data_IF_904292032066
#
_entry.id   IF_904292032066
#
_cell.length_a   1.000
_cell.length_b   1.000
_cell.length_c   1.000
_cell.angle_alpha   90.00
_cell.angle_beta   90.00
_cell.angle_gamma   90.00
#
_symmetry.space_group_name_H-M   'P 1'
#
loop_
_entity.id
_entity.type
_entity.pdbx_description
1 polymer ?
#
# COMPACT_ATOMS: atom_id res chain seq x y z
N UNK A 1 5.14 3.73 -1.31
CA UNK A 1 6.04 4.69 -0.55
C UNK A 1 4.53 5.60 -0.43
N UNK A 2 4.20 6.17 0.69
CA UNK A 2 2.65 7.43 0.30
C UNK A 2 3.38 8.71 0.48
N UNK A 3 2.93 9.30 -0.92
CA UNK A 3 3.11 10.40 -1.56
C UNK A 3 2.24 11.37 -1.50
N UNK A 4 2.19 13.03 -0.99
CA UNK A 4 1.15 13.60 -1.84
C UNK A 4 1.52 13.23 -3.26
N UNK A 5 0.36 13.74 -3.89
CA UNK A 5 0.07 13.48 -5.34
C UNK A 5 0.81 15.22 -6.04
N UNK A 6 1.10 15.98 -5.27
CA UNK A 6 1.38 16.87 -6.01
C UNK A 6 3.39 17.09 -6.03
N UNK A 7 3.50 16.30 -5.25
CA UNK A 7 5.16 15.46 -4.52
C UNK A 7 5.73 15.03 -5.98
N UNK A 8 6.80 15.32 -6.80
CA UNK A 8 7.36 14.15 -7.66
C UNK A 8 7.82 12.99 -7.32
N UNK A 9 7.50 11.94 -8.38
CA UNK A 9 7.22 10.82 -7.95
C UNK A 9 8.78 10.22 -7.03
N UNK A 10 10.08 10.88 -7.85
CA UNK A 10 11.09 10.31 -6.84
C UNK A 10 11.46 11.63 -5.85
N UNK A 11 10.81 12.45 -5.25
CA UNK A 11 10.89 13.42 -4.38
C UNK A 11 10.37 13.05 -2.88
N UNK A 12 10.17 14.29 -2.30
CA UNK A 12 9.33 13.99 -0.75
C UNK A 12 8.35 13.23 -0.72
N UNK A 13 8.43 11.77 -0.29
CA UNK A 13 8.18 10.83 0.78
C UNK A 13 7.36 11.32 2.09
N UNK A 14 6.18 10.91 2.33
CA UNK A 14 5.47 11.23 3.38
C UNK A 14 5.96 10.18 4.57
N UNK A 15 6.05 8.66 4.29
CA UNK A 15 6.11 7.56 4.75
C UNK A 15 6.39 6.63 3.82
N UNK A 16 7.81 5.17 4.23
CA UNK A 16 7.94 4.04 3.21
C UNK A 16 7.13 3.22 4.51
N UNK A 17 6.28 2.65 3.59
CA UNK A 17 5.05 1.09 3.73
C UNK A 17 5.63 0.13 3.54
N UNK A 18 6.81 -0.05 2.65
CA UNK A 18 6.83 -1.44 1.90
C UNK A 18 7.76 -1.08 0.46
N UNK A 19 8.38 -1.95 -0.35
CA UNK A 19 8.89 -1.97 -1.48
C UNK A 19 8.09 -3.68 -2.01
N UNK A 20 8.18 -3.58 -3.74
CA UNK A 20 7.89 -4.22 -4.21
C UNK A 20 9.29 -4.60 -5.07
N UNK A 21 9.40 -5.62 -5.73
CA UNK A 21 10.77 -6.11 -6.80
C UNK A 21 10.27 -7.24 -7.60
N UNK A 22 9.90 -6.32 -8.70
CA UNK A 22 9.34 -7.38 -9.93
C UNK A 22 10.32 -8.35 -10.38
N UNK A 23 11.44 -8.13 -10.46
CA UNK A 23 13.21 -8.65 -11.14
C UNK A 23 13.31 -9.93 -10.79
N UNK A 24 13.34 -9.58 -9.19
CA UNK A 24 13.44 -11.02 -8.30
C UNK A 24 12.27 -12.01 -8.63
N UNK A 25 12.74 -14.07 -9.19
CA UNK A 25 12.04 -14.62 -8.97
C UNK A 25 11.85 -15.32 -7.77
N UNK A 26 11.39 -15.22 -6.65
CA UNK A 26 9.89 -14.86 -6.95
C UNK A 26 9.98 -13.50 -6.71
N UNK A 27 8.62 -13.11 -7.02
CA UNK A 27 8.91 -11.48 -7.21
C UNK A 27 8.50 -11.00 -5.61
N UNK A 28 9.34 -10.27 -4.85
CA UNK A 28 9.31 -10.05 -3.63
C UNK A 28 8.50 -8.65 -3.31
N UNK A 29 7.86 -8.78 -2.45
CA UNK A 29 6.50 -8.06 -1.88
C UNK A 29 6.58 -7.89 -0.30
N UNK A 30 7.41 -6.38 0.43
CA UNK A 30 7.41 -6.72 1.29
C UNK A 30 6.44 -5.48 1.88
N UNK A 31 5.13 -5.44 2.65
CA UNK A 31 4.25 -4.30 3.20
C UNK A 31 4.22 -4.49 4.85
N UNK A 32 4.21 -3.06 5.08
CA UNK A 32 3.69 -3.56 6.75
C UNK A 32 2.07 -2.84 6.65
N UNK A 33 1.72 -4.12 6.89
CA UNK A 33 0.11 -4.68 6.95
C UNK A 33 -0.47 -2.73 7.67
N UNK A 34 0.27 -2.79 9.35
CA UNK A 34 -0.32 -1.47 10.12
C UNK A 34 0.10 -0.88 9.79
N UNK A 35 0.82 0.27 9.04
CA UNK A 35 1.00 1.18 8.06
C UNK A 35 -0.12 1.27 6.99
N UNK A 36 -0.11 0.46 6.50
CA UNK A 36 -0.72 0.15 5.07
C UNK A 36 -2.47 0.60 5.38
N UNK A 37 -2.86 -0.13 6.52
CA UNK A 37 -4.17 -0.26 7.21
C UNK A 37 -4.33 1.12 7.62
N UNK A 38 -3.68 1.82 8.61
CA UNK A 38 -3.54 2.84 9.13
C UNK A 38 -4.03 4.44 7.69
N UNK A 39 -2.96 4.28 7.03
CA UNK A 39 -2.60 5.04 5.88
C UNK A 39 -4.34 5.04 4.54
N UNK A 40 -4.70 3.70 4.92
CA UNK A 40 -6.22 3.68 3.96
C UNK A 40 -7.26 4.17 4.82
N UNK A 41 -7.37 4.05 6.22
CA UNK A 41 -8.40 4.49 7.05
C UNK A 41 -8.22 6.28 7.13
N UNK A 42 -6.87 6.75 6.66
CA UNK A 42 -6.97 7.91 6.80
C UNK A 42 -7.40 8.71 5.48
N UNK A 43 -7.50 7.84 4.50
CA UNK A 43 -8.09 8.06 2.98
C UNK A 43 -7.32 8.32 2.27
N UNK A 44 -5.78 7.53 2.15
CA UNK A 44 -5.27 7.22 1.07
C UNK A 44 -5.72 6.51 0.07
N UNK A 45 -5.84 7.06 -1.19
CA UNK A 45 -5.92 6.42 -2.06
C UNK A 45 -4.69 5.48 -2.77
N UNK A 46 -4.84 4.44 -2.79
CA UNK A 46 -4.08 3.48 -3.91
C UNK A 46 -4.17 3.67 -5.40
N UNK A 47 -2.87 3.61 -6.17
CA UNK A 47 -2.80 3.16 -7.98
C UNK A 47 -3.36 1.90 -8.13
N UNK A 48 -3.94 1.94 -8.97
CA UNK A 48 -4.45 0.32 -9.65
C UNK A 48 -3.75 -0.60 -9.37
N UNK A 49 -2.04 -0.35 -9.48
CA UNK A 49 -1.28 -1.57 -9.64
C UNK A 49 -0.74 -1.60 -7.86
N UNK A 50 -0.92 -0.86 -7.08
CA UNK A 50 -0.53 -0.63 -5.84
C UNK A 50 -1.68 -1.77 -4.96
N UNK A 51 -2.77 -1.30 -5.46
CA UNK A 51 -3.90 -2.32 -5.00
C UNK A 51 -3.90 -3.25 -5.31
N UNK A 52 -3.46 -4.03 -6.68
CA UNK A 52 -3.08 -5.26 -6.96
C UNK A 52 -2.33 -6.12 -5.86
N UNK A 53 -1.09 -5.43 -5.26
CA UNK A 53 0.01 -6.18 -4.85
C UNK A 53 -0.49 -5.66 -3.43
N UNK A 54 -1.75 -4.93 -3.01
CA UNK A 54 -2.33 -5.14 -1.41
C UNK A 54 -3.25 -5.88 -1.42
N UNK A 55 -3.88 -6.41 -2.71
CA UNK A 55 -4.50 -7.54 -2.35
C UNK A 55 -3.69 -8.94 -2.68
N UNK A 56 -2.55 -8.99 -3.28
CA UNK A 56 -1.46 -10.20 -3.09
C UNK A 56 -0.94 -10.42 -1.47
N UNK A 57 -1.30 -9.22 -0.88
CA UNK A 57 -0.39 -9.12 0.39
C UNK A 57 -1.34 -9.31 1.43
N UNK A 58 -2.80 -9.54 1.12
CA UNK A 58 -3.65 -9.84 2.29
C UNK A 58 -3.83 -8.94 3.14
N UNK A 59 -3.71 -7.41 2.73
CA UNK A 59 -4.03 -6.09 3.44
C UNK A 59 -4.98 -5.66 3.10
N UNK A 60 -5.40 -5.89 1.44
CA UNK A 60 -7.15 -5.54 1.29
C UNK A 60 -8.05 -6.04 1.43
N UNK A 61 -8.08 -7.16 1.93
CA UNK A 61 -8.76 -7.97 2.41
C UNK A 61 -9.21 -7.66 3.99
N UNK A 62 -8.18 -7.71 4.97
CA UNK A 62 -8.20 -7.07 6.33
C UNK A 62 -9.04 -5.62 6.04
N UNK A 63 -8.43 -5.02 5.53
CA UNK A 63 -9.88 -3.74 5.36
C UNK A 63 -11.01 -3.98 4.66
N UNK A 64 -11.22 -4.83 3.94
CA UNK A 64 -12.90 -5.25 3.44
C UNK A 64 -13.56 -5.36 5.00
N UNK A 65 -12.97 -5.89 5.25
CA UNK A 65 -13.37 -7.24 6.57
C UNK A 65 -13.45 -6.47 7.22
N UNK A 66 -12.73 -5.05 7.76
CA UNK A 66 -13.15 -4.13 8.98
C UNK A 66 -14.08 -2.94 8.70
N UNK A 67 -14.20 -2.92 7.25
CA UNK A 67 -15.17 -2.39 6.81
C UNK A 67 -16.18 -2.27 6.90
N UNK A 68 -16.44 -3.88 7.00
CA UNK A 68 -17.66 -4.52 6.73
C UNK A 68 -18.36 -4.37 8.01
N UNK A 69 -17.17 -4.59 9.10
CA UNK A 69 -18.02 -5.38 10.20
C UNK A 69 -18.36 -3.72 11.14
N UNK A 70 -18.94 -2.44 10.37
CA UNK A 70 -19.48 -1.55 11.00
C UNK A 70 -20.04 -0.66 10.33
#
# INVERSE_FOLDING_TARGET
VVADSRSPRDGRFIEEIGYYNPVSQPATIEIDAEKAIKWLNNGAQPSETVKALLKKAGVWQKIAEARAAK
#
